data_IF_091859395101
#
_entry.id   IF_091859395101
#
_cell.length_a   1.000
_cell.length_b   1.000
_cell.length_c   1.000
_cell.angle_alpha   90.00
_cell.angle_beta   90.00
_cell.angle_gamma   90.00
#
_symmetry.space_group_name_H-M   'P 1'
#
loop_
_entity.id
_entity.type
_entity.pdbx_description
1 polymer ?
#
# COMPACT_ATOMS: atom_id res chain seq x y z
N UNK A 1 23.34 4.77 -11.14
CA UNK A 1 22.78 4.94 -9.56
C UNK A 1 23.76 5.19 -8.32
N UNK A 2 23.42 6.24 -7.87
CA UNK A 2 24.51 6.88 -6.77
C UNK A 2 23.78 6.73 -5.46
N UNK A 3 22.31 6.06 -5.62
CA UNK A 3 21.64 6.37 -4.24
C UNK A 3 20.80 5.32 -4.23
N UNK A 4 21.39 4.02 -3.94
CA UNK A 4 20.25 2.99 -4.36
C UNK A 4 19.27 3.22 -3.11
N UNK A 5 17.61 2.97 -3.02
CA UNK A 5 16.41 3.13 -2.52
C UNK A 5 15.70 1.90 -2.40
N UNK A 6 15.05 1.93 -1.57
CA UNK A 6 14.08 0.56 -1.40
C UNK A 6 12.57 1.42 -1.22
N UNK A 7 11.86 0.98 -2.24
CA UNK A 7 10.28 1.46 -1.61
C UNK A 7 9.64 0.58 -0.76
N UNK A 8 8.89 1.09 0.28
CA UNK A 8 8.49 0.47 0.93
C UNK A 8 6.98 1.21 1.34
N UNK A 9 5.67 -0.32 1.47
CA UNK A 9 4.46 0.09 1.64
C UNK A 9 4.23 -0.51 2.91
N UNK A 10 2.72 0.37 3.71
CA UNK A 10 2.59 0.32 5.13
C UNK A 10 1.39 -0.06 4.73
N UNK A 11 0.60 -1.09 4.51
CA UNK A 11 -0.70 -1.07 4.55
C UNK A 11 -1.54 -1.34 4.88
N UNK A 12 -2.18 -0.39 6.09
CA UNK A 12 -3.14 -0.51 7.31
C UNK A 12 -4.60 -0.52 7.05
N UNK A 13 -5.28 -0.74 8.17
CA UNK A 13 -6.88 -0.69 8.08
C UNK A 13 -7.78 0.70 8.07
N UNK A 14 -6.49 1.70 8.49
CA UNK A 14 -7.17 3.21 8.42
C UNK A 14 -6.65 3.81 7.19
N UNK A 15 -5.01 3.59 6.31
CA UNK A 15 -4.50 4.33 5.89
C UNK A 15 -3.45 2.97 5.44
N UNK A 16 -2.71 3.96 4.19
CA UNK A 16 -1.59 3.20 3.40
C UNK A 16 -0.77 4.26 3.54
N UNK A 17 0.54 3.80 3.52
CA UNK A 17 1.81 4.50 3.26
C UNK A 17 2.19 4.01 2.29
N UNK A 18 3.00 4.82 1.25
CA UNK A 18 4.21 4.77 0.43
C UNK A 18 5.54 5.25 0.62
N UNK A 19 6.65 4.73 1.29
CA UNK A 19 7.92 5.41 1.60
C UNK A 19 9.40 4.79 0.83
N UNK A 20 9.90 5.86 0.77
CA UNK A 20 11.33 5.65 0.13
C UNK A 20 12.45 5.34 1.19
N UNK A 21 13.12 4.84 1.21
CA UNK A 21 14.09 4.38 2.08
C UNK A 21 15.26 4.72 1.60
N UNK A 22 16.19 5.20 2.03
CA UNK A 22 17.87 4.93 1.79
C UNK A 22 18.56 3.40 2.54
N UNK A 23 19.94 2.88 1.97
CA UNK A 23 20.33 1.73 2.82
C UNK A 23 21.10 2.31 4.00
N UNK A 24 20.72 3.27 4.08
CA UNK A 24 21.05 3.81 5.99
C UNK A 24 19.80 3.59 6.79
N UNK A 25 18.81 3.44 5.89
CA UNK A 25 17.64 3.75 7.12
C UNK A 25 16.73 4.87 7.29
N UNK A 26 17.10 5.73 6.55
CA UNK A 26 16.50 6.78 6.44
C UNK A 26 15.41 7.13 5.55
N UNK A 27 14.69 7.98 6.03
CA UNK A 27 13.20 7.89 4.87
C UNK A 27 13.62 9.46 4.11
N UNK A 28 13.38 9.24 2.83
CA UNK A 28 13.91 10.39 1.65
C UNK A 28 12.39 10.82 1.43
N UNK A 29 11.36 10.31 1.66
CA UNK A 29 10.23 10.66 1.09
C UNK A 29 8.87 10.26 1.74
N UNK A 30 7.93 10.14 1.77
CA UNK A 30 7.07 9.19 2.50
C UNK A 30 5.26 10.29 1.69
N UNK A 31 4.27 9.19 1.32
CA UNK A 31 3.19 9.85 0.55
C UNK A 31 1.82 8.96 1.77
N UNK A 32 0.98 9.19 2.69
CA UNK A 32 0.16 8.44 3.36
C UNK A 32 -1.69 9.02 2.78
N UNK A 33 -1.95 7.91 1.97
CA UNK A 33 -3.49 8.05 1.68
C UNK A 33 -4.62 7.31 2.90
N UNK A 34 -5.16 8.36 3.30
CA UNK A 34 -6.10 7.93 4.50
C UNK A 34 -7.09 7.50 3.71
N UNK A 35 -8.20 6.32 4.39
CA UNK A 35 -9.21 6.09 4.07
C UNK A 35 -10.34 6.54 4.78
N UNK A 36 -11.06 7.58 3.55
CA UNK A 36 -12.55 8.28 3.82
C UNK A 36 -13.74 7.29 4.76
N UNK A 37 -13.80 5.91 4.60
CA UNK A 37 -14.39 5.09 4.61
C UNK A 37 -13.50 3.52 4.26
N UNK A 38 -12.81 3.41 5.88
CA UNK A 38 -11.97 2.13 5.88
C UNK A 38 -12.45 1.20 5.91
N UNK A 39 -13.75 1.02 6.16
CA UNK A 39 -14.67 -0.31 6.13
C UNK A 39 -16.40 -0.20 5.87
N UNK A 40 -16.69 -1.16 5.54
CA UNK A 40 -18.37 -1.31 5.14
C UNK A 40 -19.04 -2.23 5.77
N UNK A 41 -20.05 -2.20 6.19
CA UNK A 41 -21.20 -3.44 6.91
C UNK A 41 -21.62 -3.97 6.14
N UNK A 42 -22.15 -5.35 5.90
CA UNK A 42 -23.36 -5.91 4.97
C UNK A 42 -24.15 -6.45 5.88
N UNK A 43 -24.03 -6.48 7.46
CA UNK A 43 -24.64 -6.98 8.26
C UNK A 43 -24.18 -6.00 9.30
N UNK A 44 -25.52 -5.69 10.86
CA UNK A 44 -25.17 -4.80 11.85
C UNK A 44 -23.51 -5.62 12.84
N UNK A 45 -23.04 -4.97 12.78
CA UNK A 45 -21.64 -5.38 13.58
C UNK A 45 -20.35 -6.19 12.73
N UNK A 46 -20.56 -6.18 11.76
CA UNK A 46 -19.73 -6.86 10.35
C UNK A 46 -19.14 -5.47 10.01
N UNK A 47 -17.61 -5.47 9.86
CA UNK A 47 -16.94 -4.42 9.62
C UNK A 47 -15.97 -5.31 8.31
N UNK A 48 -15.84 -4.87 7.33
CA UNK A 48 -15.32 -5.10 5.60
C UNK A 48 -14.78 -4.29 4.95
N UNK A 49 -13.62 -4.69 4.42
CA UNK A 49 -13.22 -4.17 3.38
C UNK A 49 -13.52 -4.82 1.88
N UNK A 50 -13.29 -3.33 0.96
CA UNK A 50 -13.46 -4.69 -0.33
C UNK A 50 -11.98 -4.41 -0.75
N UNK A 51 -11.26 -5.80 -1.51
CA UNK A 51 -10.32 -6.71 -1.64
C UNK A 51 -9.39 -5.38 -2.92
N UNK A 52 -9.95 -4.74 -3.36
CA UNK A 52 -9.16 -4.34 -4.58
C UNK A 52 -9.16 -2.53 -3.73
N UNK A 53 -9.66 -2.20 -2.56
CA UNK A 53 -9.23 -1.31 -2.24
C UNK A 53 -8.17 -0.97 -1.61
N UNK A 54 -7.23 -1.93 -1.04
CA UNK A 54 -6.21 -1.83 -0.72
C UNK A 54 -5.09 -1.91 -2.15
N UNK A 55 -5.06 -2.33 -3.02
CA UNK A 55 -4.00 -2.56 -3.80
C UNK A 55 -4.43 -0.80 -4.14
N UNK A 56 -5.55 -0.26 -4.79
CA UNK A 56 -5.97 0.91 -5.17
C UNK A 56 -5.38 2.45 -4.33
N UNK A 57 -5.40 2.31 -3.16
CA UNK A 57 -4.92 3.33 -2.66
C UNK A 57 -3.30 3.08 -2.29
N UNK A 58 -2.54 1.71 -2.43
CA UNK A 58 -1.42 1.37 -2.73
C UNK A 58 -0.50 1.88 -3.56
N UNK A 59 -1.72 2.18 -4.98
CA UNK A 59 -1.61 2.78 -6.24
C UNK A 59 -1.32 4.44 -5.97
N UNK A 60 -2.58 5.48 -5.10
CA UNK A 60 -2.70 6.15 -5.31
C UNK A 60 -1.51 6.94 -4.39
N UNK A 61 -0.80 6.17 -3.09
CA UNK A 61 0.37 6.47 -2.47
C UNK A 61 1.37 6.39 -3.64
N UNK A 62 1.73 5.63 -4.18
CA UNK A 62 2.66 5.16 -4.70
C UNK A 62 3.12 6.18 -5.54
N UNK A 63 1.68 6.69 -6.55
CA UNK A 63 1.48 7.65 -7.52
C UNK A 63 2.34 9.20 -7.24
N UNK A 64 1.59 9.51 -6.44
CA UNK A 64 1.86 10.73 -5.78
C UNK A 64 3.55 10.58 -5.32
N UNK A 65 3.77 9.40 -4.46
CA UNK A 65 5.51 9.29 -4.17
C UNK A 65 6.39 10.12 -5.30
N UNK A 66 5.91 8.93 -6.53
CA UNK A 66 6.96 8.66 -7.76
C UNK A 66 6.38 10.06 -8.37
N UNK A 67 5.61 10.86 -8.27
CA UNK A 67 5.40 12.04 -8.91
C UNK A 67 6.37 12.96 -8.44
N UNK A 68 6.85 13.02 -7.33
CA UNK A 68 7.26 14.11 -6.72
C UNK A 68 8.80 13.80 -6.46
N UNK A 69 8.94 12.46 -6.76
CA UNK A 69 10.71 11.90 -6.98
C UNK A 69 10.61 11.03 -8.32
N UNK A 70 10.37 11.72 -9.00
CA UNK A 70 10.90 11.43 -10.31
C UNK A 70 12.12 11.43 -11.02
N UNK A 71 12.75 11.86 -10.53
CA UNK A 71 14.37 12.01 -10.32
C UNK A 71 15.36 10.82 -10.05
N UNK A 72 14.33 10.50 -8.57
CA UNK A 72 14.95 9.19 -8.14
C UNK A 72 14.19 7.69 -8.55
N UNK A 73 13.25 7.75 -9.45
CA UNK A 73 12.62 6.43 -9.49
C UNK A 73 14.06 5.27 -9.90
N UNK A 74 14.73 5.91 -11.11
CA UNK A 74 15.62 4.89 -11.55
C UNK A 74 16.27 4.36 -10.45
N UNK A 75 16.89 4.90 -8.96
CA UNK A 75 17.62 4.69 -7.96
C UNK A 75 16.89 3.18 -7.23
N UNK A 76 15.59 3.05 -7.55
CA UNK A 76 14.70 2.45 -6.50
C UNK A 76 15.59 0.84 -7.05
N UNK A 77 15.81 0.01 -6.26
CA UNK A 77 16.44 -1.53 -6.48
C UNK A 77 15.78 -2.47 -5.80
N UNK A 78 14.63 -2.19 -4.85
CA UNK A 78 13.44 -2.96 -4.49
C UNK A 78 12.04 -2.88 -3.74
N UNK A 79 11.24 -3.48 -3.67
CA UNK A 79 10.18 -2.78 -2.55
C UNK A 79 9.79 -3.75 -1.67
N UNK A 80 9.05 -3.17 -0.75
CA UNK A 80 8.59 -4.32 0.20
C UNK A 80 7.13 -4.15 0.70
N UNK A 81 6.96 -4.97 1.22
CA UNK A 81 5.11 -4.76 1.38
C UNK A 81 5.01 -5.43 2.92
N UNK A 82 4.28 -4.17 3.86
CA UNK A 82 3.94 -5.06 5.13
C UNK A 82 2.15 -4.79 5.63
N UNK A 83 1.84 -5.85 5.62
CA UNK A 83 0.47 -6.03 5.42
C UNK A 83 -0.59 -6.19 6.71
N UNK A 84 -1.64 -6.25 6.48
CA UNK A 84 -2.85 -5.95 7.59
C UNK A 84 -2.45 -7.65 8.92
N UNK A 85 -2.49 -7.38 9.46
CA UNK A 85 -2.86 -8.73 10.69
C UNK A 85 -3.89 -9.24 10.51
N UNK A 86 -4.47 -10.76 10.36
CA UNK A 86 -5.90 -11.45 10.73
C UNK A 86 -6.58 -10.62 9.87
N UNK A 87 -6.13 -10.25 8.53
CA UNK A 87 -7.24 -10.10 7.32
C UNK A 87 -6.92 -11.15 5.94
N UNK A 88 -8.07 -11.97 5.76
CA UNK A 88 -7.91 -12.82 4.90
C UNK A 88 -8.47 -12.36 3.49
N UNK A 89 -8.04 -12.87 2.57
CA UNK A 89 -9.14 -12.95 0.76
C UNK A 89 -8.89 -14.44 0.54
N UNK A 90 -10.28 -14.80 0.34
CA UNK A 90 -10.45 -16.18 -0.30
C UNK A 90 -10.43 -16.01 -1.57
N UNK A 91 -10.13 -16.63 -2.85
CA UNK A 91 -10.00 -16.67 -3.48
C UNK A 91 -10.53 -17.84 -4.51
N UNK A 92 -11.27 -17.57 -5.78
CA UNK A 92 -11.34 -19.02 -6.33
C UNK A 92 -10.97 -19.26 -7.46
N UNK A 93 -10.84 -20.48 -7.94
CA UNK A 93 -9.74 -21.09 -9.27
C UNK A 93 -9.36 -19.92 -10.18
N UNK A 94 -9.76 -18.67 -10.59
CA UNK A 94 -9.51 -17.74 -10.96
C UNK A 94 -8.74 -16.45 -10.70
N UNK A 95 -8.53 -16.48 -9.31
CA UNK A 95 -8.16 -16.03 -8.55
C UNK A 95 -8.93 -14.68 -8.36
N UNK A 96 -10.01 -14.85 -8.21
CA UNK A 96 -10.78 -13.67 -7.58
C UNK A 96 -11.63 -13.87 -6.54
N UNK A 97 -11.63 -12.91 -5.87
CA UNK A 97 -12.44 -12.84 -4.36
C UNK A 97 -13.75 -13.31 -4.48
N UNK A 98 -13.80 -14.60 -3.39
CA UNK A 98 -14.98 -15.13 -3.38
C UNK A 98 -15.93 -13.94 -2.45
N UNK A 99 -15.14 -12.85 -1.77
CA UNK A 99 -16.17 -11.67 -1.02
C UNK A 99 -15.29 -10.75 -0.51
N UNK A 100 -15.32 -9.74 -0.50
CA UNK A 100 -14.93 -9.05 0.17
C UNK A 100 -14.08 -8.68 1.21
#
# INVERSE_FOLDING_TARGET
MNRPLILTYDVGTQSTRAILVDKQGNIVDKEQVKYDEPYFRQRPGWAEQKTDFYFDNMCRASTALMARNADKVPDIIACAVTVIRDTLVFLDENYKPTRD
#
